data_IF_826961489812
#
_entry.id   IF_826961489812
#
_cell.length_a   1.000
_cell.length_b   1.000
_cell.length_c   1.000
_cell.angle_alpha   90.00
_cell.angle_beta   90.00
_cell.angle_gamma   90.00
#
_symmetry.space_group_name_H-M   'P 1'
#
loop_
_entity.id
_entity.type
_entity.pdbx_description
1 polymer ?
#
# COMPACT_ATOMS: atom_id res chain seq x y z
N UNK A 1 49.56 30.40 18.35
CA UNK A 1 49.09 31.93 19.35
C UNK A 1 47.80 30.71 19.89
N UNK A 2 48.00 30.61 21.21
CA UNK A 2 47.61 30.67 22.29
C UNK A 2 46.16 30.94 22.53
N UNK A 3 45.44 30.72 23.34
CA UNK A 3 44.00 30.17 23.82
C UNK A 3 44.08 31.78 25.00
N UNK A 4 42.71 31.63 25.18
CA UNK A 4 41.92 31.88 26.24
C UNK A 4 41.25 32.93 26.87
N UNK A 5 40.22 32.90 27.23
CA UNK A 5 39.19 33.82 28.44
C UNK A 5 38.31 34.42 27.86
N UNK A 6 37.05 34.94 28.63
CA UNK A 6 36.26 34.41 29.93
C UNK A 6 35.86 35.91 30.24
N UNK A 7 34.67 36.37 30.61
CA UNK A 7 33.83 36.76 31.80
C UNK A 7 34.45 37.98 32.34
N UNK A 8 33.99 39.26 32.48
CA UNK A 8 33.42 39.91 33.58
C UNK A 8 32.70 41.02 33.60
N UNK A 9 31.35 41.45 34.15
CA UNK A 9 31.09 42.42 34.39
C UNK A 9 29.70 42.21 35.69
N UNK A 10 29.92 42.59 36.65
CA UNK A 10 29.32 42.62 37.66
C UNK A 10 28.66 44.27 38.51
N UNK A 11 27.85 44.62 38.51
CA UNK A 11 27.49 46.00 39.37
C UNK A 11 26.51 45.51 40.25
N UNK A 12 26.58 45.42 41.75
CA UNK A 12 25.36 45.78 42.34
C UNK A 12 25.19 47.16 43.38
N UNK A 13 23.83 47.35 43.35
CA UNK A 13 23.72 48.86 44.72
C UNK A 13 22.14 48.49 44.34
N UNK A 14 21.16 47.68 45.70
CA UNK A 14 20.83 47.79 46.88
C UNK A 14 20.46 49.44 47.04
N UNK A 15 18.86 49.76 47.84
CA UNK A 15 18.58 50.33 48.30
C UNK A 15 16.87 50.36 48.85
N UNK A 16 16.92 50.42 50.21
CA UNK A 16 16.06 50.24 50.94
C UNK A 16 14.49 51.46 51.25
N UNK A 17 13.26 51.76 51.54
CA UNK A 17 12.46 50.79 52.35
C UNK A 17 11.07 51.65 52.20
N UNK A 18 9.91 51.59 52.07
CA UNK A 18 9.14 51.42 53.94
C UNK A 18 7.82 51.72 53.46
N UNK A 19 7.17 50.92 54.78
CA UNK A 19 5.98 50.66 55.55
C UNK A 19 4.32 51.21 54.26
N UNK A 20 3.03 50.69 54.56
CA UNK A 20 2.75 50.64 56.07
C UNK A 20 1.40 49.97 55.92
N UNK A 21 0.74 49.27 56.89
CA UNK A 21 -0.65 48.74 56.88
C UNK A 21 -2.17 49.88 56.58
N UNK A 22 -3.03 49.37 56.21
CA UNK A 22 -4.14 49.71 56.72
C UNK A 22 -5.76 48.85 56.50
N UNK A 23 -6.13 47.94 56.70
CA UNK A 23 -7.51 47.65 56.88
C UNK A 23 -8.87 48.48 56.58
N UNK A 24 -10.15 47.71 56.24
CA UNK A 24 -11.23 47.76 56.09
C UNK A 24 -12.51 47.20 55.62
N UNK A 25 -13.07 46.11 55.99
CA UNK A 25 -13.88 45.49 55.27
C UNK A 25 -15.47 46.31 54.61
N UNK A 26 -15.87 45.51 53.44
CA UNK A 26 -17.12 45.52 53.19
C UNK A 26 -17.72 44.42 52.37
N UNK A 27 -18.19 43.90 52.86
CA UNK A 27 -19.15 42.44 51.94
C UNK A 27 -19.80 42.99 50.73
N UNK A 28 -19.53 41.48 49.88
CA UNK A 28 -20.05 41.36 49.17
C UNK A 28 -20.36 39.87 48.29
N UNK A 29 -21.55 39.60 48.58
CA UNK A 29 -21.96 38.39 48.12
C UNK A 29 -22.04 37.95 46.57
N UNK A 30 -20.90 37.74 46.34
CA UNK A 30 -20.85 37.50 44.33
C UNK A 30 -21.51 36.22 45.00
N UNK A 31 -22.89 35.87 43.93
CA UNK A 31 -23.13 34.54 43.79
C UNK A 31 -22.43 34.11 42.21
N UNK A 32 -21.73 33.11 42.77
CA UNK A 32 -21.22 32.36 41.50
C UNK A 32 -22.02 31.60 40.63
N UNK A 33 -21.84 32.15 39.80
CA UNK A 33 -23.07 31.50 38.84
C UNK A 33 -22.03 30.48 38.33
N UNK A 34 -22.69 29.26 38.65
CA UNK A 34 -21.73 28.16 37.82
C UNK A 34 -21.43 28.55 36.44
N UNK A 35 -20.28 28.57 35.47
CA UNK A 35 -20.29 28.64 34.38
C UNK A 35 -20.26 27.20 33.29
N UNK A 36 -20.34 26.39 34.72
CA UNK A 36 -20.02 24.90 33.75
C UNK A 36 -21.26 24.18 32.84
N UNK A 37 -22.69 24.90 33.54
CA UNK A 37 -23.73 24.04 32.55
C UNK A 37 -24.19 24.39 31.09
N UNK A 38 -23.35 25.02 30.49
CA UNK A 38 -22.56 25.27 28.94
C UNK A 38 -21.72 24.03 28.10
N UNK A 39 -20.47 23.69 28.74
CA UNK A 39 -19.87 22.65 28.43
C UNK A 39 -20.14 21.47 28.71
N UNK A 40 -21.27 20.91 29.72
CA UNK A 40 -21.97 19.57 29.67
C UNK A 40 -22.88 19.29 28.95
N UNK A 41 -23.73 20.24 28.47
CA UNK A 41 -24.31 20.19 26.81
C UNK A 41 -23.51 19.69 25.86
N UNK A 42 -22.77 20.15 25.36
CA UNK A 42 -21.69 19.78 23.96
C UNK A 42 -20.83 18.72 24.36
N UNK A 43 -20.54 18.60 25.31
CA UNK A 43 -19.78 16.97 25.60
C UNK A 43 -20.93 15.94 25.58
N UNK A 44 -21.58 15.69 25.95
CA UNK A 44 -23.13 15.00 26.22
C UNK A 44 -23.95 14.52 24.89
N UNK A 45 -23.59 15.35 24.32
CA UNK A 45 -24.16 15.75 22.78
C UNK A 45 -23.62 15.07 21.69
N UNK A 46 -22.03 15.36 21.45
CA UNK A 46 -20.97 14.62 20.89
C UNK A 46 -21.04 13.52 21.60
N UNK A 47 -21.07 12.48 22.62
CA UNK A 47 -21.04 11.13 22.83
C UNK A 47 -22.70 10.48 22.38
N UNK A 48 -23.46 11.58 22.33
CA UNK A 48 -24.82 10.69 22.19
C UNK A 48 -25.07 10.77 20.73
N UNK A 49 -23.90 11.22 19.88
CA UNK A 49 -24.12 11.07 18.17
C UNK A 49 -23.79 9.70 17.67
N UNK A 50 -24.82 9.04 17.02
CA UNK A 50 -24.13 8.23 16.07
C UNK A 50 -22.78 8.18 15.22
N UNK A 51 -22.33 6.65 15.78
CA UNK A 51 -21.02 7.14 15.09
C UNK A 51 -20.81 7.54 13.78
N UNK A 52 -20.03 8.39 12.84
CA UNK A 52 -19.57 8.71 11.49
C UNK A 52 -20.24 7.07 10.84
N UNK A 53 -20.66 7.13 10.13
CA UNK A 53 -21.11 6.17 8.83
C UNK A 53 -19.57 6.35 8.08
N UNK A 54 -18.85 5.23 8.42
CA UNK A 54 -17.59 5.06 6.88
C UNK A 54 -17.82 4.49 6.25
N UNK A 55 -18.33 4.83 5.20
CA UNK A 55 -19.03 4.44 3.61
C UNK A 55 -17.62 4.07 2.79
N UNK A 56 -17.86 2.62 2.57
CA UNK A 56 -16.85 1.94 1.89
C UNK A 56 -16.46 2.21 0.59
N UNK A 57 -14.99 2.54 0.09
CA UNK A 57 -13.90 3.10 -0.89
C UNK A 57 -15.03 2.52 -2.10
N UNK A 58 -14.42 3.47 -3.25
CA UNK A 58 -15.08 2.78 -4.85
C UNK A 58 -13.79 2.55 -5.31
N UNK A 59 -13.17 1.81 -6.39
CA UNK A 59 -12.57 2.07 -7.63
C UNK A 59 -12.40 3.07 -7.67
N UNK A 60 -11.25 3.69 -7.82
CA UNK A 60 -10.97 5.09 -8.87
C UNK A 60 -10.94 5.06 -10.33
N UNK A 61 -11.04 5.67 -11.56
CA UNK A 61 -10.53 5.68 -12.52
C UNK A 61 -9.17 5.73 -12.49
N UNK A 62 -8.19 6.77 -12.15
CA UNK A 62 -7.37 7.47 -11.83
C UNK A 62 -6.98 6.56 -12.10
N UNK A 63 -6.84 5.23 -10.98
CA UNK A 63 -5.43 3.89 -10.69
C UNK A 63 -5.83 3.14 -11.91
N UNK A 64 -6.57 3.27 -12.31
CA UNK A 64 -7.04 1.78 -13.43
C UNK A 64 -5.77 1.91 -14.52
N UNK A 65 -5.30 2.49 -14.31
CA UNK A 65 -3.62 2.85 -15.61
C UNK A 65 -2.51 2.61 -15.01
N UNK A 66 -2.67 2.27 -13.53
CA UNK A 66 -1.52 2.12 -12.98
C UNK A 66 -1.38 0.59 -12.80
N UNK A 67 0.40 0.13 -12.95
CA UNK A 67 0.78 -0.95 -12.87
C UNK A 67 0.32 -1.62 -11.82
N UNK A 68 -0.49 -3.03 -12.21
CA UNK A 68 -1.34 -3.93 -11.04
C UNK A 68 0.03 -4.65 -10.52
N UNK A 69 -0.23 -5.40 -9.49
CA UNK A 69 0.47 -6.05 -8.58
C UNK A 69 -1.06 -7.23 -8.02
N UNK A 70 -0.84 -8.63 -7.75
CA UNK A 70 -1.19 -9.83 -7.16
C UNK A 70 -0.56 -10.35 -6.40
N UNK A 71 -1.00 -11.13 -4.94
CA UNK A 71 -0.39 -12.17 -4.57
C UNK A 71 -0.97 -11.72 -3.01
N UNK A 72 -0.79 -12.07 -1.59
CA UNK A 72 -0.86 -11.76 0.00
C UNK A 72 -0.85 -10.89 0.39
N UNK A 73 -1.54 -10.44 1.30
CA UNK A 73 -1.71 -9.57 2.44
C UNK A 73 -1.96 -10.35 3.47
N UNK A 74 -1.29 -11.01 4.06
CA UNK A 74 -1.61 -11.67 5.29
C UNK A 74 -1.90 -13.10 4.39
N UNK A 75 -3.20 -13.38 5.44
CA UNK A 75 -4.37 -14.88 4.38
C UNK A 75 -5.32 -13.90 3.62
N UNK A 76 -5.17 -13.06 3.15
CA UNK A 76 -6.26 -12.35 2.21
C UNK A 76 -5.24 -11.83 0.85
N UNK A 77 -6.20 -12.68 -0.32
CA UNK A 77 -5.35 -12.01 -1.46
C UNK A 77 -5.81 -10.48 -1.65
N UNK A 78 -5.02 -9.93 -2.37
CA UNK A 78 -5.33 -8.01 -3.01
C UNK A 78 -4.50 -7.99 -4.42
N UNK A 79 -4.96 -7.21 -5.29
CA UNK A 79 -4.92 -6.57 -6.29
C UNK A 79 -4.40 -5.32 -5.81
N UNK A 80 -3.12 -4.80 -5.67
CA UNK A 80 -2.79 -3.42 -5.80
C UNK A 80 -2.46 -2.79 -6.82
N UNK A 81 -2.76 -1.53 -7.24
CA UNK A 81 -2.58 -1.10 -8.27
C UNK A 81 -2.06 0.79 -8.03
N UNK A 82 -0.78 0.85 -7.99
CA UNK A 82 0.30 1.43 -7.27
C UNK A 82 1.21 2.25 -8.53
N UNK A 83 1.34 3.79 -9.03
CA UNK A 83 1.76 4.46 -9.68
C UNK A 83 2.57 5.14 -8.93
N UNK A 84 3.60 6.10 -9.67
CA UNK A 84 3.96 7.86 -9.44
C UNK A 84 2.71 8.84 -8.87
N UNK A 85 3.12 9.45 -8.26
CA UNK A 85 2.62 10.70 -8.18
C UNK A 85 2.98 12.10 -9.18
N UNK A 86 1.79 12.90 -9.61
CA UNK A 86 2.60 13.90 -10.03
C UNK A 86 3.62 14.74 -9.76
N UNK A 87 3.72 14.93 -8.72
CA UNK A 87 3.85 16.35 -8.31
C UNK A 87 4.83 16.33 -7.11
N UNK A 88 5.21 14.90 -7.17
CA UNK A 88 6.47 14.10 -6.13
C UNK A 88 7.34 13.12 -6.89
N UNK A 89 8.57 13.42 -7.29
CA UNK A 89 8.99 12.57 -8.17
C UNK A 89 9.28 11.21 -7.48
N UNK A 90 9.84 11.41 -6.02
CA UNK A 90 9.48 10.27 -5.27
C UNK A 90 8.49 9.62 -4.71
N UNK A 91 7.47 9.86 -4.87
CA UNK A 91 5.74 9.77 -4.12
C UNK A 91 5.33 8.62 -5.19
N UNK A 92 4.47 7.60 -4.58
CA UNK A 92 3.78 6.80 -5.14
C UNK A 92 2.33 7.05 -4.40
N UNK A 93 1.58 6.67 -5.29
CA UNK A 93 0.29 6.67 -4.33
C UNK A 93 -1.03 5.29 -5.46
N UNK A 94 -1.80 4.91 -4.82
CA UNK A 94 -3.20 3.80 -5.51
C UNK A 94 -3.89 3.89 -4.82
N UNK A 95 -4.36 2.55 -5.01
CA UNK A 95 -5.21 1.60 -4.09
C UNK A 95 -5.05 0.13 -4.37
N UNK A 96 -5.55 -0.74 -3.12
CA UNK A 96 -5.85 -1.90 -3.30
C UNK A 96 -7.69 -2.65 -3.04
N UNK A 97 -7.23 -3.63 -3.86
CA UNK A 97 -8.88 -3.92 -3.46
C UNK A 97 -8.79 -5.70 -2.92
N UNK A 98 -9.54 -5.99 -2.24
CA UNK A 98 -9.66 -7.61 -1.50
C UNK A 98 -10.55 -8.27 -2.78
N UNK A 99 -9.97 -9.37 -2.47
CA UNK A 99 -10.32 -10.35 -3.98
C UNK A 99 -11.45 -10.74 -3.07
N UNK A 100 -11.82 -10.83 -2.28
CA UNK A 100 -12.80 -11.49 -1.40
C UNK A 100 -14.44 -11.06 -1.70
N UNK A 101 -13.94 -9.87 -0.74
CA UNK A 101 -15.22 -9.01 -0.75
C UNK A 101 -15.48 -6.99 -1.34
N UNK A 102 -13.99 -7.38 -2.75
CA UNK A 102 -14.11 -6.24 -3.09
C UNK A 102 -13.80 -4.56 -2.79
N UNK A 103 -13.44 -5.18 -1.43
CA UNK A 103 -13.38 -3.76 -0.19
C UNK A 103 -11.93 -3.15 -0.86
N UNK A 104 -12.24 -2.20 -0.93
CA UNK A 104 -11.01 -0.52 -1.80
C UNK A 104 -10.56 0.00 -0.54
N UNK A 105 -9.15 0.28 -0.61
CA UNK A 105 -7.92 0.80 0.67
C UNK A 105 -7.17 1.85 -0.56
N UNK A 106 -7.01 3.05 -0.15
CA UNK A 106 -6.26 3.86 -0.54
C UNK A 106 -4.71 3.42 0.44
N UNK A 107 -4.04 4.18 -0.67
CA UNK A 107 -2.52 3.85 -0.22
C UNK A 107 -1.57 5.00 -0.85
N UNK A 108 -0.83 5.70 -0.12
CA UNK A 108 0.15 6.34 -0.67
C UNK A 108 1.42 6.89 -0.38
N UNK A 109 2.63 7.16 -0.59
CA UNK A 109 3.94 7.44 0.39
C UNK A 109 4.93 8.02 -0.45
N UNK A 110 5.74 6.97 0.06
CA UNK A 110 7.16 6.90 -1.12
C UNK A 110 7.92 5.84 -1.59
N UNK A 111 9.03 5.88 -2.34
CA UNK A 111 9.23 5.09 -3.09
C UNK A 111 11.07 5.56 -3.28
N UNK A 112 11.77 5.24 -1.99
CA UNK A 112 13.54 5.57 -2.68
C UNK A 112 14.06 3.76 -2.77
N UNK A 113 14.70 4.33 -4.35
CA UNK A 113 15.23 2.89 -5.15
C UNK A 113 14.12 1.51 -5.06
N UNK A 114 14.96 0.91 -4.47
CA UNK A 114 13.82 -0.46 -3.80
C UNK A 114 13.13 -0.48 -2.99
N UNK A 115 13.06 0.43 -1.83
CA UNK A 115 12.62 0.60 -0.55
C UNK A 115 11.11 1.25 -0.78
N UNK A 116 9.80 0.81 -0.20
CA UNK A 116 8.67 1.06 -0.22
C UNK A 116 8.26 1.61 1.42
N UNK A 117 7.63 2.87 0.99
CA UNK A 117 7.37 2.99 2.43
C UNK A 117 5.76 4.16 2.23
N UNK A 118 4.82 3.24 2.54
CA UNK A 118 3.45 3.83 2.36
C UNK A 118 2.14 3.92 3.54
N UNK A 119 1.48 4.28 3.91
CA UNK A 119 0.29 4.36 4.60
C UNK A 119 -0.64 4.43 3.63
N UNK A 120 -1.85 3.54 4.68
CA UNK A 120 -3.23 3.00 4.03
C UNK A 120 -4.54 3.82 5.08
N UNK A 121 -5.30 3.54 3.95
CA UNK A 121 -6.34 4.65 4.35
C UNK A 121 -7.90 3.94 3.82
N UNK A 122 -8.74 3.34 4.95
CA UNK A 122 -10.02 2.58 4.29
C UNK A 122 -10.74 4.13 3.46
N UNK A 123 -10.79 5.12 4.09
CA UNK A 123 -12.13 6.37 4.03
C UNK A 123 -11.22 7.46 3.62
N UNK A 124 -10.07 7.44 2.57
CA UNK A 124 -9.24 8.32 1.93
C UNK A 124 -9.17 9.68 3.22
N UNK A 125 -9.30 9.63 4.55
CA UNK A 125 -9.46 11.00 5.86
C UNK A 125 -8.43 10.13 6.96
N UNK A 126 -8.12 8.84 7.49
CA UNK A 126 -7.80 8.29 7.91
C UNK A 126 -6.23 7.46 7.79
N UNK A 127 -5.15 7.51 8.64
CA UNK A 127 -4.22 5.99 8.41
C UNK A 127 -5.07 5.11 8.99
N UNK A 128 -4.88 4.30 8.87
CA UNK A 128 -5.23 2.94 9.38
C UNK A 128 -4.48 2.03 9.23
N UNK A 129 -3.15 1.86 8.86
CA UNK A 129 -1.68 1.01 8.42
C UNK A 129 -0.64 1.81 8.25
N UNK A 130 0.49 1.39 7.91
CA UNK A 130 1.75 1.39 7.61
C UNK A 130 2.35 -0.20 6.86
N UNK A 131 3.45 0.66 5.72
CA UNK A 131 3.84 -0.62 4.81
C UNK A 131 4.85 -0.24 4.70
N UNK A 132 5.79 -1.13 5.14
CA UNK A 132 7.44 -0.96 4.71
C UNK A 132 7.98 -2.53 3.79
N UNK A 133 8.03 -1.96 2.63
CA UNK A 133 8.50 -3.42 1.56
C UNK A 133 9.78 -2.86 0.72
N UNK A 134 9.97 -3.73 0.10
CA UNK A 134 10.80 -3.88 -0.90
C UNK A 134 10.82 -4.65 -2.22
N UNK A 135 11.33 -3.62 -3.65
CA UNK A 135 10.90 -3.95 -4.84
C UNK A 135 12.03 -5.17 -5.24
N UNK A 136 12.10 -6.00 -5.82
CA UNK A 136 12.78 -7.01 -6.28
C UNK A 136 13.19 -6.78 -7.93
N UNK A 137 13.99 -7.46 -8.41
CA UNK A 137 14.50 -7.19 -9.79
C UNK A 137 13.77 -7.76 -10.36
N UNK A 138 12.78 -8.35 -10.27
CA UNK A 138 11.66 -9.26 -11.04
C UNK A 138 10.60 -7.93 -10.82
N UNK A 139 10.36 -7.23 -10.33
CA UNK A 139 9.60 -6.11 -9.98
C UNK A 139 7.98 -6.78 -8.90
N UNK A 140 8.20 -7.71 -8.27
CA UNK A 140 7.83 -7.86 -7.03
C UNK A 140 8.08 -7.12 -6.06
N UNK A 141 7.36 -7.17 -5.21
CA UNK A 141 7.30 -6.07 -3.85
C UNK A 141 6.44 -6.96 -2.64
N UNK A 142 7.80 -7.31 -1.84
CA UNK A 142 7.41 -8.30 -0.29
C UNK A 142 7.47 -7.01 0.75
N UNK A 143 6.91 -7.13 1.74
CA UNK A 143 7.29 -6.70 3.29
C UNK A 143 6.31 -6.62 4.23
N UNK A 144 6.32 -5.96 5.04
CA UNK A 144 5.17 -5.82 6.17
C UNK A 144 3.96 -4.82 6.19
N UNK A 145 3.18 -5.20 6.64
CA UNK A 145 1.78 -4.21 6.94
C UNK A 145 1.61 -3.73 8.17
N UNK A 146 1.40 -3.17 9.29
CA UNK A 146 1.30 -3.16 10.46
C UNK A 146 -0.04 -1.99 10.95
N UNK A 147 0.16 -1.76 11.93
CA UNK A 147 -1.05 -0.93 12.26
C UNK A 147 -0.31 0.48 12.63
N UNK A 148 -0.90 1.56 12.79
CA UNK A 148 -0.57 3.22 12.81
C UNK A 148 0.65 2.62 13.68
N UNK A 149 0.26 2.08 15.29
CA UNK A 149 0.94 2.16 16.09
C UNK A 149 2.19 0.90 16.46
N UNK A 150 2.74 0.01 15.00
CA UNK A 150 3.36 -0.81 14.62
C UNK A 150 3.07 -1.97 15.10
N UNK A 151 1.90 -2.23 15.82
CA UNK A 151 1.19 -3.60 15.94
C UNK A 151 0.76 -4.53 14.56
N UNK A 152 0.91 -5.91 14.77
CA UNK A 152 0.05 -7.00 13.80
C UNK A 152 0.92 -6.98 12.62
N UNK A 153 2.31 -6.90 12.67
CA UNK A 153 2.67 -7.04 11.35
C UNK A 153 2.33 -8.12 10.28
N UNK A 154 1.52 -7.82 9.09
CA UNK A 154 1.12 -8.83 8.26
C UNK A 154 2.05 -8.87 7.30
N UNK A 155 2.65 -9.81 6.68
CA UNK A 155 3.25 -10.34 5.66
C UNK A 155 2.30 -9.83 4.41
N UNK A 156 3.41 -9.25 3.18
CA UNK A 156 2.82 -9.21 2.17
C UNK A 156 3.87 -9.85 0.91
N UNK A 157 3.38 -10.41 0.18
CA UNK A 157 4.19 -10.55 -1.46
C UNK A 157 3.31 -10.75 -2.57
N UNK A 158 3.93 -9.38 -3.53
CA UNK A 158 2.43 -9.00 -4.37
C UNK A 158 3.59 -8.94 -6.38
N UNK A 159 2.93 -9.72 -7.01
CA UNK A 159 3.30 -10.30 -8.07
C UNK A 159 3.00 -9.23 -9.05
N UNK A 160 4.18 -8.49 -9.83
CA UNK A 160 3.64 -8.03 -11.30
C UNK A 160 2.32 -8.41 -12.01
N UNK A 161 1.53 -7.74 -12.46
CA UNK A 161 0.42 -8.55 -13.12
C UNK A 161 0.18 -7.80 -14.56
N UNK A 162 0.74 -8.83 -15.42
CA UNK A 162 0.75 -8.02 -16.59
C UNK A 162 -0.96 -7.53 -17.53
N UNK A 163 -1.10 -6.44 -18.19
CA UNK A 163 -1.87 -5.93 -18.38
C UNK A 163 -3.23 -6.47 -19.32
N UNK A 164 -4.79 -6.59 -18.90
CA UNK A 164 -5.49 -7.50 -19.11
C UNK A 164 -5.12 -9.25 -18.63
N UNK A 165 -4.53 -9.64 -17.79
CA UNK A 165 -4.40 -10.59 -17.32
C UNK A 165 -5.30 -10.96 -15.58
N UNK A 166 -5.62 -12.15 -15.83
CA UNK A 166 -6.78 -12.29 -14.69
C UNK A 166 -5.80 -12.48 -13.34
N UNK A 167 -6.20 -12.25 -12.16
CA UNK A 167 -5.85 -12.26 -10.69
C UNK A 167 -5.48 -13.63 -10.67
N UNK A 168 -4.38 -14.56 -10.29
CA UNK A 168 -4.46 -15.73 -10.38
C UNK A 168 -5.06 -16.39 -8.99
N UNK A 169 -5.65 -17.51 -8.35
CA UNK A 169 -6.09 -18.15 -7.11
C UNK A 169 -5.05 -17.93 -6.19
N UNK A 170 -6.05 -17.73 -5.24
CA UNK A 170 -4.86 -17.72 -3.96
C UNK A 170 -4.00 -18.84 -3.54
N UNK A 171 -3.05 -18.39 -3.15
CA UNK A 171 -1.69 -19.47 -3.36
C UNK A 171 -1.56 -20.50 -4.16
N UNK A 172 -1.70 -19.93 -5.26
CA UNK A 172 -0.99 -20.63 -6.78
C UNK A 172 0.23 -20.20 -6.54
N UNK A 173 1.61 -20.66 -6.95
CA UNK A 173 2.78 -20.63 -6.87
C UNK A 173 3.17 -19.87 -7.98
N UNK A 174 4.16 -18.68 -7.36
CA UNK A 174 4.49 -17.71 -8.20
C UNK A 174 4.93 -17.34 -9.98
N UNK A 175 5.32 -18.89 -10.09
CA UNK A 175 5.43 -19.28 -11.61
C UNK A 175 4.48 -19.87 -12.60
N UNK A 176 3.55 -20.17 -12.22
CA UNK A 176 2.33 -21.06 -13.14
C UNK A 176 1.76 -20.01 -13.49
N UNK A 177 1.91 -18.52 -13.70
CA UNK A 177 1.82 -17.35 -14.82
C UNK A 177 2.56 -17.59 -16.02
N UNK A 178 3.55 -17.90 -15.74
CA UNK A 178 4.29 -17.66 -17.12
C UNK A 178 4.33 -19.22 -18.14
N UNK A 179 3.69 -20.29 -17.54
CA UNK A 179 3.36 -21.47 -18.41
C UNK A 179 2.16 -21.31 -18.86
N UNK A 180 1.20 -20.85 -18.50
CA UNK A 180 -0.27 -20.95 -19.68
C UNK A 180 -0.27 -19.96 -20.49
N UNK A 181 0.81 -18.71 -20.62
CA UNK A 181 1.08 -18.05 -21.94
C UNK A 181 1.67 -18.80 -23.04
N UNK A 182 2.45 -19.79 -22.79
CA UNK A 182 3.31 -20.73 -23.59
C UNK A 182 2.39 -21.69 -24.15
N UNK A 183 1.14 -22.52 -24.00
CA UNK A 183 0.04 -22.92 -24.39
C UNK A 183 -0.73 -22.94 -25.19
N UNK A 184 -1.20 -21.54 -26.06
CA UNK A 184 -2.02 -21.15 -26.59
C UNK A 184 -2.02 -20.44 -27.91
N UNK A 185 -0.85 -20.85 -28.61
CA UNK A 185 -0.02 -20.08 -29.64
C UNK A 185 -0.03 -21.80 -30.54
N UNK A 186 -0.80 -22.70 -30.49
CA UNK A 186 -0.46 -23.89 -31.81
C UNK A 186 -1.96 -23.86 -31.53
N UNK A 187 -2.50 -22.76 -32.81
CA UNK A 187 -3.91 -22.51 -33.80
C UNK A 187 -3.68 -23.21 -35.07
N UNK A 188 -4.60 -24.20 -34.42
CA UNK A 188 -5.25 -25.15 -35.70
C UNK A 188 -5.35 -24.70 -36.74
N UNK A 189 -4.24 -24.66 -37.68
CA UNK A 189 -4.44 -24.66 -39.43
C UNK A 189 -5.30 -25.32 -39.91
N UNK A 190 -6.33 -24.72 -40.52
CA UNK A 190 -7.26 -25.10 -41.84
C UNK A 190 -6.61 -25.59 -43.18
N UNK A 191 -7.31 -27.17 -43.25
CA UNK A 191 -7.07 -27.82 -44.53
C UNK A 191 -8.55 -28.07 -45.02
N UNK A 192 -7.99 -27.82 -46.25
CA UNK A 192 -9.13 -28.36 -47.26
C UNK A 192 -8.77 -29.72 -47.96
N UNK A 193 -9.75 -30.39 -47.85
CA UNK A 193 -10.14 -32.13 -48.70
C UNK A 193 -9.90 -31.74 -49.70
N UNK A 194 -9.08 -33.18 -50.16
CA UNK A 194 -9.95 -33.97 -51.67
C UNK A 194 -9.75 -35.40 -51.47
N UNK A 195 -11.14 -35.33 -52.18
CA UNK A 195 -11.31 -37.44 -51.92
C UNK A 195 -10.84 -37.35 -53.52
N UNK A 196 -10.29 -39.08 -53.25
CA UNK A 196 -10.22 -39.90 -54.09
C UNK A 196 -9.35 -41.11 -53.69
N UNK A 197 -9.91 -42.34 -53.19
CA UNK A 197 -9.77 -43.81 -53.49
C UNK A 197 -8.62 -44.75 -53.31
N UNK A 198 -8.52 -45.57 -53.18
CA UNK A 198 -8.27 -46.64 -52.69
C UNK A 198 -6.68 -46.86 -52.92
N UNK A 199 -6.95 -48.52 -52.82
CA UNK A 199 -5.75 -49.46 -52.72
C UNK A 199 -4.21 -49.88 -51.23
N UNK A 200 -5.04 -50.63 -50.43
CA UNK A 200 -4.33 -51.91 -49.98
C UNK A 200 -2.91 -52.05 -49.83
N UNK A 201 -2.57 -53.02 -48.59
CA UNK A 201 -1.02 -53.81 -48.99
C UNK A 201 -0.16 -53.68 -47.84
N UNK A 202 -0.30 -54.62 -46.69
CA UNK A 202 1.49 -55.21 -46.39
C UNK A 202 2.73 -54.52 -45.89
N UNK A 203 3.28 -54.39 -44.55
CA UNK A 203 3.80 -55.32 -44.33
C UNK A 203 5.18 -54.63 -43.65
N UNK A 204 5.84 -54.46 -42.46
CA UNK A 204 7.07 -54.95 -42.76
C UNK A 204 7.80 -54.04 -42.07
N UNK A 205 8.30 -54.22 -40.59
CA UNK A 205 9.26 -53.34 -39.68
C UNK A 205 10.64 -52.97 -39.77
N UNK A 206 11.22 -51.42 -39.96
CA UNK A 206 12.96 -51.60 -39.78
C UNK A 206 13.28 -50.34 -38.75
N UNK A 207 13.67 -50.97 -37.77
CA UNK A 207 14.52 -49.98 -36.76
C UNK A 207 15.76 -49.70 -37.36
N UNK A 208 15.97 -48.23 -36.97
CA UNK A 208 17.76 -48.12 -36.78
C UNK A 208 18.11 -47.45 -38.13
N UNK A 209 19.05 -46.26 -37.93
CA UNK A 209 19.72 -46.07 -38.80
C UNK A 209 20.41 -44.88 -38.68
N UNK A 210 21.05 -43.83 -37.66
CA UNK A 210 21.67 -42.37 -37.46
C UNK A 210 22.71 -42.72 -39.08
N UNK A 211 22.65 -41.00 -39.24
CA UNK A 211 23.52 -40.66 -40.19
C UNK A 211 23.35 -39.94 -41.31
N UNK A 212 23.46 -39.09 -42.08
CA UNK A 212 24.66 -38.32 -42.03
C UNK A 212 24.65 -36.42 -42.08
N UNK A 213 25.98 -36.08 -41.89
CA UNK A 213 26.36 -34.58 -42.26
C UNK A 213 25.99 -34.34 -43.71
N UNK A 214 25.56 -32.95 -43.91
CA UNK A 214 25.32 -32.32 -45.38
C UNK A 214 25.81 -31.03 -45.30
N UNK A 215 26.77 -30.69 -45.09
CA UNK A 215 27.50 -29.37 -45.68
C UNK A 215 27.41 -29.08 -47.20
N UNK A 216 27.22 -28.21 -47.79
CA UNK A 216 26.72 -27.80 -49.16
C UNK A 216 27.35 -26.25 -49.44
N UNK A 217 28.24 -26.01 -49.62
CA UNK A 217 28.89 -24.60 -50.24
C UNK A 217 28.53 -23.00 -49.87
#
# INVERSE_FOLDING_TARGET
>A
MRELKAMRGAVRRRGWAVATVAAVLCAGAAVVVPAQAWAESDAVKELAAPPPIQLPLKPSPEFAKFPRYAGMLGSRQIVLKLGPKSDDPAGVHGEYQYTDNGAVILIAGDRDGDTLEVEESNDGTHITGNWVGKFAADGSVAGDRMNVDDSDPQPFDLKPLAAGQAVPPPGAPASAANKAAAQSSAGAATAPAPVSAAAAAAGGHAVGGVSNLQTGE
#
